data_IF_660338858296
#
_entry.id   IF_660338858296
#
_cell.length_a   1.000
_cell.length_b   1.000
_cell.length_c   1.000
_cell.angle_alpha   90.00
_cell.angle_beta   90.00
_cell.angle_gamma   90.00
#
_symmetry.space_group_name_H-M   'P 1'
#
loop_
_entity.id
_entity.type
_entity.pdbx_description
1 polymer ?
#
# COMPACT_ATOMS: atom_id res chain seq x y z
N UNK A 1 17.96 3.89 12.48
CA UNK A 1 16.64 2.11 12.54
C UNK A 1 16.11 3.35 11.58
N UNK A 2 15.02 2.74 10.48
CA UNK A 2 14.58 3.22 9.02
C UNK A 2 13.18 2.84 9.88
N UNK A 3 12.28 3.72 9.81
CA UNK A 3 10.93 3.84 10.52
C UNK A 3 10.32 3.92 9.25
N UNK A 4 9.35 2.46 9.02
CA UNK A 4 8.44 2.49 7.57
C UNK A 4 7.41 4.05 8.00
N UNK A 5 7.18 4.78 6.98
CA UNK A 5 6.24 5.99 7.05
C UNK A 5 4.95 5.54 5.99
N UNK A 6 4.25 5.95 6.46
CA UNK A 6 2.31 6.07 5.61
C UNK A 6 2.88 6.98 4.20
N UNK A 7 2.53 6.35 3.38
CA UNK A 7 3.27 7.15 1.85
C UNK A 7 1.74 8.13 1.75
N UNK A 8 1.16 8.02 2.64
CA UNK A 8 -1.20 8.70 2.55
C UNK A 8 -0.80 9.54 3.50
N UNK A 9 0.06 10.14 4.42
CA UNK A 9 0.06 10.90 5.46
C UNK A 9 0.09 12.54 5.19
N UNK A 10 -0.25 13.17 5.80
CA UNK A 10 0.32 14.73 5.78
C UNK A 10 1.67 14.97 5.55
N UNK A 11 2.41 15.79 5.00
CA UNK A 11 1.68 16.51 3.78
C UNK A 11 1.36 16.04 2.55
N UNK A 12 1.50 14.76 2.56
CA UNK A 12 1.55 13.92 0.62
C UNK A 12 -0.01 14.01 0.54
N UNK A 13 -0.97 13.57 1.66
CA UNK A 13 -2.38 13.86 1.56
C UNK A 13 -2.93 14.75 1.02
N UNK A 14 -2.10 15.70 1.49
CA UNK A 14 -3.05 17.45 0.64
C UNK A 14 -2.90 17.72 -0.23
N UNK A 15 -1.40 17.30 -0.57
CA UNK A 15 -1.28 17.27 -2.60
C UNK A 15 -1.73 16.44 -3.48
N UNK A 16 -2.06 15.41 -2.20
CA UNK A 16 -2.93 14.36 -3.29
C UNK A 16 -4.40 14.63 -3.39
N UNK A 17 -4.93 15.47 -2.60
CA UNK A 17 -6.21 15.40 -2.57
C UNK A 17 -6.35 16.23 -4.06
N UNK A 18 -5.64 16.93 -4.55
CA UNK A 18 -5.71 17.54 -5.69
C UNK A 18 -5.92 17.10 -6.87
N UNK A 19 -5.36 15.64 -7.22
CA UNK A 19 -5.04 14.76 -8.01
C UNK A 19 -6.11 13.17 -8.08
N UNK A 20 -6.48 13.05 -6.59
CA UNK A 20 -7.55 11.70 -6.27
C UNK A 20 -8.55 11.82 -5.16
N UNK A 21 -9.94 11.16 -5.35
CA UNK A 21 -11.06 11.61 -4.59
C UNK A 21 -10.62 11.14 -3.08
N UNK A 22 -10.96 12.14 -2.52
CA UNK A 22 -10.84 11.74 -0.77
C UNK A 22 -10.74 10.60 -0.18
N UNK A 23 -11.75 9.92 -0.76
CA UNK A 23 -12.64 8.34 -0.16
C UNK A 23 -11.26 7.26 -0.10
N UNK A 24 -10.73 7.08 -1.47
CA UNK A 24 -9.32 6.27 -2.14
C UNK A 24 -8.07 6.87 -1.21
N UNK A 25 -7.92 7.94 -0.69
CA UNK A 25 -7.07 8.27 -0.40
C UNK A 25 -7.06 8.07 1.84
N UNK A 26 -8.18 8.02 1.81
CA UNK A 26 -8.20 7.61 3.44
C UNK A 26 -8.31 6.10 3.52
N UNK A 27 -8.99 5.34 2.32
CA UNK A 27 -8.72 3.71 2.28
C UNK A 27 -7.02 3.77 2.54
N UNK A 28 -6.32 4.02 1.73
CA UNK A 28 -5.02 3.94 1.20
C UNK A 28 -3.89 4.14 2.59
N UNK A 29 -4.33 5.53 3.21
CA UNK A 29 -3.74 5.88 4.49
C UNK A 29 -4.31 4.91 5.90
N UNK A 30 -5.38 4.23 5.48
CA UNK A 30 -5.85 3.45 6.87
C UNK A 30 -5.24 2.22 6.52
N UNK A 31 -5.24 1.57 5.56
CA UNK A 31 -4.44 0.23 5.06
C UNK A 31 -2.98 0.76 5.15
N UNK A 32 -2.37 1.41 4.89
CA UNK A 32 -0.47 1.65 4.95
C UNK A 32 -0.72 1.82 6.50
N UNK A 33 -1.20 2.79 7.63
CA UNK A 33 -1.16 2.11 8.76
C UNK A 33 -1.19 0.82 9.34
N UNK A 34 -2.47 0.12 9.00
CA UNK A 34 -2.60 -0.92 9.79
C UNK A 34 -1.69 -1.48 9.45
N UNK A 35 -0.99 -2.05 7.98
CA UNK A 35 0.46 -2.56 7.60
C UNK A 35 1.29 -2.32 8.16
N UNK A 36 1.35 -1.13 8.35
CA UNK A 36 2.85 -0.82 9.30
C UNK A 36 2.85 -1.19 10.60
N UNK A 37 1.76 -1.34 11.19
CA UNK A 37 1.51 -2.08 12.67
C UNK A 37 1.59 -3.35 12.88
N UNK A 38 0.90 -4.16 12.03
CA UNK A 38 1.06 -5.39 11.93
C UNK A 38 2.41 -6.09 11.81
N UNK A 39 2.86 -5.30 11.21
CA UNK A 39 4.63 -5.40 10.76
C UNK A 39 5.46 -5.44 11.77
N UNK A 40 4.84 -4.56 12.69
CA UNK A 40 5.75 -3.66 13.49
C UNK A 40 5.46 -4.87 14.88
N UNK A 41 4.56 -5.50 15.15
CA UNK A 41 3.78 -6.68 15.84
C UNK A 41 4.06 -8.29 15.64
N UNK A 42 5.10 -8.10 14.55
CA UNK A 42 5.11 -9.86 13.95
C UNK A 42 4.10 -10.06 13.59
N UNK A 43 2.97 -9.98 13.04
CA UNK A 43 1.80 -10.67 13.31
C UNK A 43 1.53 -10.86 11.50
N UNK A 44 1.91 -12.17 11.30
CA UNK A 44 1.85 -12.33 9.85
C UNK A 44 0.71 -12.78 9.07
N UNK A 45 -0.06 -13.06 9.65
CA UNK A 45 -1.58 -13.60 9.22
C UNK A 45 -2.18 -12.13 9.08
N UNK A 46 -2.28 -11.08 9.54
CA UNK A 46 -2.68 -9.79 9.54
C UNK A 46 -2.19 -9.01 9.00
N UNK A 47 -1.04 -9.30 8.48
CA UNK A 47 -0.17 -8.69 7.55
C UNK A 47 -0.48 -9.49 6.13
N UNK A 48 -0.67 -10.32 5.89
CA UNK A 48 -1.19 -11.25 4.52
C UNK A 48 -2.25 -11.21 4.79
N UNK A 49 -3.29 -10.53 5.68
CA UNK A 49 -4.69 -9.73 5.26
C UNK A 49 -4.98 -8.72 4.19
N UNK A 50 -4.34 -7.73 5.13
CA UNK A 50 -3.41 -6.43 4.80
C UNK A 50 -3.33 -5.99 3.19
N UNK A 51 -2.19 -6.92 2.90
CA UNK A 51 -1.39 -6.94 1.88
C UNK A 51 -2.63 -7.57 0.51
N UNK A 52 -3.76 -8.46 0.50
CA UNK A 52 -4.62 -8.68 0.16
C UNK A 52 -5.44 -7.74 0.17
N UNK A 53 -6.01 -6.95 1.08
CA UNK A 53 -6.67 -5.75 0.87
C UNK A 53 -6.56 -4.71 -0.17
N UNK A 54 -5.19 -4.89 0.12
CA UNK A 54 -4.34 -3.27 -0.63
C UNK A 54 -4.27 -3.93 -2.47
N UNK A 55 -3.94 -4.61 -2.39
CA UNK A 55 -4.31 -5.36 -3.86
C UNK A 55 -5.78 -5.33 -4.23
N UNK A 56 -6.77 -5.50 -3.22
CA UNK A 56 -7.95 -5.36 -3.68
C UNK A 56 -8.23 -4.15 -3.95
N UNK A 57 -7.76 -2.96 -3.38
CA UNK A 57 -8.50 -1.57 -3.30
C UNK A 57 -7.87 -1.40 -4.86
N UNK A 58 -6.20 -1.50 -5.29
CA UNK A 58 -5.96 -1.18 -6.21
C UNK A 58 -6.77 -1.61 -7.86
N UNK A 59 -7.47 -2.75 -7.15
CA UNK A 59 -8.22 -3.52 -8.16
C UNK A 59 -9.91 -2.65 -8.59
N UNK A 60 -9.72 -1.96 -7.49
CA UNK A 60 -11.34 -2.00 -7.28
C UNK A 60 -11.50 -0.57 -7.86
N UNK A 61 -10.98 0.32 -7.27
CA UNK A 61 -10.55 1.76 -6.79
C UNK A 61 -10.36 2.71 -8.14
N UNK A 62 -9.31 1.74 -9.35
CA UNK A 62 -9.03 1.81 -10.41
C UNK A 62 -9.41 1.18 -12.00
N UNK A 63 -10.38 1.95 -12.60
CA UNK A 63 -10.83 1.59 -13.76
C UNK A 63 -9.38 1.10 -14.78
N UNK A 64 -9.76 0.76 -15.88
CA UNK A 64 -8.51 0.23 -16.75
C UNK A 64 -7.48 1.79 -17.09
N UNK A 65 -8.56 3.02 -17.51
CA UNK A 65 -8.41 3.90 -18.05
C UNK A 65 -7.69 4.72 -16.49
N UNK A 66 -7.10 4.50 -15.44
CA UNK A 66 -6.79 5.02 -14.34
C UNK A 66 -5.59 4.23 -14.26
N UNK A 67 -4.43 3.82 -15.03
CA UNK A 67 -3.73 2.62 -15.06
C UNK A 67 -2.44 3.42 -14.72
N UNK A 68 -2.48 4.72 -14.68
CA UNK A 68 -0.92 5.78 -14.29
C UNK A 68 -1.30 5.37 -13.05
N UNK A 69 -2.48 6.37 -12.01
CA UNK A 69 -3.00 6.66 -11.01
C UNK A 69 -3.12 5.38 -9.86
N UNK A 70 -3.58 4.13 -10.83
CA UNK A 70 -3.08 3.10 -10.47
C UNK A 70 -1.76 2.74 -10.06
N UNK A 71 -0.92 3.18 -10.86
CA UNK A 71 0.50 2.73 -10.61
C UNK A 71 1.05 4.00 -9.45
N UNK A 72 0.56 5.26 -9.48
CA UNK A 72 1.49 5.83 -8.19
C UNK A 72 0.65 5.03 -7.05
N UNK A 73 -0.20 4.66 -6.90
CA UNK A 73 -0.98 4.14 -5.61
C UNK A 73 0.24 2.85 -5.26
N UNK A 74 0.63 1.76 -6.75
CA UNK A 74 1.25 0.74 -6.19
C UNK A 74 2.27 1.06 -5.82
N UNK A 75 3.20 1.79 -6.48
CA UNK A 75 4.55 2.54 -6.11
C UNK A 75 4.53 2.89 -4.82
N UNK A 76 3.77 3.54 -4.31
CA UNK A 76 3.79 4.10 -2.61
C UNK A 76 3.79 2.87 -1.57
N UNK A 77 2.72 2.32 -1.95
CA UNK A 77 2.57 0.97 -1.02
C UNK A 77 3.89 -0.06 -1.14
N UNK A 78 4.50 -0.20 -2.60
CA UNK A 78 5.92 -0.66 -2.52
C UNK A 78 7.01 -0.35 -1.45
N UNK A 79 6.95 1.14 -1.63
CA UNK A 79 7.85 1.53 -1.11
C UNK A 79 7.71 1.69 0.32
N UNK A 80 6.71 1.78 1.22
CA UNK A 80 6.41 1.35 2.26
C UNK A 80 6.69 0.12 2.60
N UNK A 81 6.51 -1.13 1.49
CA UNK A 81 6.66 -2.26 1.82
C UNK A 81 7.69 -2.57 2.19
N UNK A 82 9.24 -2.09 1.47
CA UNK A 82 10.35 -2.49 1.25
C UNK A 82 10.65 -1.48 2.69
N UNK A 83 10.52 -0.64 3.05
CA UNK A 83 10.72 0.43 4.42
C UNK A 83 10.73 -0.85 5.35
N UNK A 84 9.07 -1.04 5.38
CA UNK A 84 8.65 -2.33 6.79
C UNK A 84 9.53 -3.45 6.43
N UNK A 85 10.03 -4.08 5.24
CA UNK A 85 10.91 -5.12 5.00
C UNK A 85 12.46 -4.66 5.53
N UNK A 86 13.03 -3.82 5.43
CA UNK A 86 14.11 -3.03 5.96
C UNK A 86 14.32 -3.04 7.57
N UNK A 87 13.42 -2.60 8.25
CA UNK A 87 13.25 -2.46 9.30
C UNK A 87 12.83 -3.49 10.39
N UNK A 88 11.47 -4.72 9.97
CA UNK A 88 11.40 -5.82 10.62
C UNK A 88 11.83 -6.84 10.11
N UNK A 89 12.37 -6.97 8.84
CA UNK A 89 12.93 -8.17 8.45
C UNK A 89 12.00 -8.69 7.03
N UNK A 90 12.20 -9.28 6.49
CA UNK A 90 11.41 -9.48 5.20
C UNK A 90 10.71 -10.53 5.42
N UNK A 91 8.95 -10.52 4.56
CA UNK A 91 8.27 -11.67 4.65
C UNK A 91 8.81 -12.75 3.49
N UNK A 92 7.76 -13.83 3.27
CA UNK A 92 8.19 -14.88 2.18
C UNK A 92 8.01 -14.04 1.24
N UNK A 93 8.23 -14.44 0.15
CA UNK A 93 8.28 -14.23 -1.23
C UNK A 93 6.66 -13.84 -2.04
N UNK A 94 5.80 -14.72 -1.10
CA UNK A 94 4.46 -14.47 -2.02
C UNK A 94 3.96 -13.10 -1.26
N UNK A 95 4.37 -12.43 -0.12
CA UNK A 95 3.76 -11.00 0.05
C UNK A 95 3.74 -10.30 -0.63
N UNK A 96 2.93 -9.82 -1.04
CA UNK A 96 3.10 -8.27 -2.61
C UNK A 96 2.81 -9.24 -3.69
N UNK A 97 1.82 -10.27 -3.84
CA UNK A 97 2.27 -11.09 -5.34
C UNK A 97 1.07 -10.34 -5.93
N UNK A 98 0.37 -9.02 -5.59
CA UNK A 98 -0.60 -8.21 -6.13
C UNK A 98 0.35 -7.15 -6.80
N UNK A 99 1.37 -7.05 -6.20
CA UNK A 99 2.38 -5.94 -6.86
C UNK A 99 2.93 -6.02 -7.67
N UNK A 100 2.89 -7.37 -8.27
CA UNK A 100 3.51 -7.66 -9.76
C UNK A 100 2.74 -8.28 -10.88
N UNK A 101 1.06 -8.58 -10.04
CA UNK A 101 -0.02 -8.96 -11.18
C UNK A 101 -0.48 -8.23 -12.05
N UNK A 102 0.07 -8.25 -13.09
CA UNK A 102 -0.46 -7.21 -14.44
C UNK A 102 -1.62 -7.94 -15.43
N UNK A 103 -2.48 -9.37 -14.69
CA UNK A 103 -2.73 -9.82 -15.67
C UNK A 103 -4.37 -9.41 -15.96
N UNK A 104 -4.64 -8.00 -15.57
CA UNK A 104 -5.87 -7.14 -16.31
C UNK A 104 -5.17 -5.89 -16.80
N UNK A 105 -4.13 -6.64 -17.93
CA UNK A 105 -3.73 -5.45 -19.19
C UNK A 105 -5.26 -6.61 -20.29
#
# INVERSE_FOLDING_TARGET
>A
MFKPSNPFTLPELAENQTVFPESILKSACTLAAHYIAARESGDVETTSRIDGDIGQLLNEEFDIEQYNERGQFRARFMVMIHDCNAAFGRLDYNHTHWAYDTSRV
#
